data_IF_609436109676
#
_entry.id   IF_609436109676
#
_cell.length_a   1.000
_cell.length_b   1.000
_cell.length_c   1.000
_cell.angle_alpha   90.00
_cell.angle_beta   90.00
_cell.angle_gamma   90.00
#
_symmetry.space_group_name_H-M   'P 1'
#
loop_
_entity.id
_entity.type
_entity.pdbx_description
1 polymer ?
#
# COMPACT_ATOMS: atom_id res chain seq x y z
N UNK A 1 7.54 3.62 12.41
CA UNK A 1 6.42 3.43 11.57
C UNK A 1 5.44 3.13 11.31
N UNK A 2 4.02 3.68 11.08
CA UNK A 2 2.64 2.59 11.60
C UNK A 2 1.97 2.94 9.67
N UNK A 3 0.74 1.80 9.61
CA UNK A 3 0.16 1.54 8.58
C UNK A 3 -0.14 3.27 8.04
N UNK A 4 -0.80 3.58 9.36
CA UNK A 4 -1.35 5.46 8.80
C UNK A 4 -0.16 5.98 8.35
N UNK A 5 0.62 5.97 8.49
CA UNK A 5 1.91 7.09 8.17
C UNK A 5 2.18 6.71 7.03
N UNK A 6 2.56 5.20 6.54
CA UNK A 6 2.64 5.00 5.24
C UNK A 6 1.80 5.08 4.05
N UNK A 7 0.25 4.87 4.79
CA UNK A 7 -1.19 5.44 3.89
C UNK A 7 -0.98 7.08 3.61
N UNK A 8 -0.50 8.35 4.53
CA UNK A 8 -0.20 9.45 4.01
C UNK A 8 0.47 9.31 2.75
N UNK A 9 1.80 8.53 2.48
CA UNK A 9 2.79 8.73 1.69
C UNK A 9 1.75 8.07 0.82
N UNK A 10 1.39 7.02 0.53
CA UNK A 10 0.75 6.10 -0.26
C UNK A 10 -0.35 6.66 -1.41
N UNK A 11 -0.75 7.62 -0.55
CA UNK A 11 -1.86 8.59 -0.70
C UNK A 11 -1.98 8.96 -2.21
N UNK A 12 -1.10 9.83 -2.47
CA UNK A 12 -0.26 10.59 -3.04
C UNK A 12 -0.22 9.63 -4.64
N UNK A 13 0.25 8.51 -4.48
CA UNK A 13 0.25 7.73 -5.57
C UNK A 13 -0.67 6.74 -5.90
N UNK A 14 -1.42 6.42 -4.87
CA UNK A 14 -2.50 5.35 -4.82
C UNK A 14 -3.48 5.55 -4.09
N UNK A 15 -4.94 6.74 -4.20
CA UNK A 15 -5.70 7.02 -2.90
C UNK A 15 -6.48 6.20 -2.44
N UNK A 16 -6.70 5.01 -3.81
CA UNK A 16 -7.86 4.23 -2.40
C UNK A 16 -7.08 3.12 -1.47
N UNK A 17 -5.56 2.81 -2.01
CA UNK A 17 -4.79 2.44 -1.26
C UNK A 17 -4.27 2.90 0.19
N UNK A 18 -4.03 3.98 -0.43
CA UNK A 18 -3.90 5.42 1.03
C UNK A 18 -4.72 5.27 2.06
N UNK A 19 -5.82 5.56 1.70
CA UNK A 19 -7.17 5.54 2.17
C UNK A 19 -6.95 3.91 3.30
N UNK A 20 -7.24 2.91 2.44
CA UNK A 20 -7.63 1.92 3.27
C UNK A 20 -6.29 1.95 4.68
N UNK A 21 -4.97 1.87 3.67
CA UNK A 21 -3.92 1.61 4.99
C UNK A 21 -4.13 2.59 5.88
N UNK A 22 -4.18 4.20 5.85
CA UNK A 22 -5.02 4.69 6.92
C UNK A 22 -6.65 4.28 7.61
N UNK A 23 -6.96 3.50 7.14
CA UNK A 23 -8.30 3.14 7.49
C UNK A 23 -8.12 1.93 8.21
N UNK A 24 -9.27 0.90 8.97
CA UNK A 24 -9.95 -0.11 9.72
C UNK A 24 -8.98 -1.00 9.40
N UNK A 25 -8.90 -1.10 8.11
CA UNK A 25 -8.70 -2.40 7.12
C UNK A 25 -6.77 -2.23 6.76
N UNK A 26 -6.50 -1.36 7.50
CA UNK A 26 -4.72 -0.98 6.83
C UNK A 26 -4.03 -1.83 6.81
N UNK A 27 -3.90 -2.81 7.65
CA UNK A 27 -2.98 -4.60 7.76
C UNK A 27 -3.15 -5.15 6.74
N UNK A 28 -4.45 -5.07 6.15
CA UNK A 28 -5.06 -5.75 4.87
C UNK A 28 -4.34 -5.36 3.52
N UNK A 29 -4.47 -3.88 3.71
CA UNK A 29 -3.84 -3.19 2.38
C UNK A 29 -2.82 -3.53 2.37
N UNK A 30 -1.76 -3.20 3.68
CA UNK A 30 -0.24 -3.71 3.86
C UNK A 30 -0.03 -4.70 3.96
N UNK A 31 -0.67 -5.74 3.42
CA UNK A 31 -0.06 -7.28 3.28
C UNK A 31 -0.03 -7.10 1.72
N UNK A 32 -1.24 -6.77 0.77
CA UNK A 32 -0.59 -6.96 -0.29
C UNK A 32 -0.18 -6.27 -0.93
N UNK A 33 0.49 -4.96 -0.34
CA UNK A 33 1.53 -4.47 -0.96
C UNK A 33 2.73 -4.76 -0.76
N UNK A 34 2.73 -5.56 0.42
CA UNK A 34 4.12 -6.05 0.92
C UNK A 34 3.93 -7.56 -0.06
N UNK A 35 3.12 -8.11 -0.58
CA UNK A 35 3.46 -9.01 -1.18
C UNK A 35 3.88 -8.59 -2.77
N UNK A 36 3.19 -7.13 -3.45
CA UNK A 36 4.04 -6.98 -4.41
C UNK A 36 5.74 -6.75 -4.69
N UNK A 37 5.80 -5.68 -3.66
CA UNK A 37 7.10 -5.52 -3.80
C UNK A 37 7.62 -6.69 -2.88
N UNK A 38 7.51 -7.74 -2.46
CA UNK A 38 8.29 -8.67 -2.15
C UNK A 38 9.17 -9.01 -0.92
N UNK A 39 8.26 -7.94 0.18
CA UNK A 39 8.95 -7.73 1.57
C UNK A 39 7.83 -8.67 2.27
N UNK A 40 8.59 -8.57 3.88
CA UNK A 40 7.71 -8.83 4.87
C UNK A 40 6.56 -7.59 5.13
N UNK A 41 5.24 -8.58 5.60
CA UNK A 41 4.12 -7.53 5.93
C UNK A 41 3.77 -6.49 6.78
N UNK A 42 4.86 -5.91 7.25
CA UNK A 42 4.76 -5.20 8.19
C UNK A 42 4.91 -3.68 7.56
N UNK A 43 4.75 -2.64 8.40
CA UNK A 43 4.87 -1.47 7.99
C UNK A 43 6.45 -0.25 7.59
N UNK A 44 7.11 -0.90 8.10
CA UNK A 44 8.76 -0.88 8.26
C UNK A 44 9.04 -1.06 7.15
N UNK A 45 9.07 -2.62 6.55
CA UNK A 45 9.63 -3.35 5.26
C UNK A 45 8.82 -2.61 4.32
N UNK A 46 7.53 -2.51 4.42
CA UNK A 46 6.85 -1.94 2.95
C UNK A 46 7.36 -0.37 2.90
N UNK A 47 7.49 0.47 3.90
CA UNK A 47 7.99 1.69 3.71
C UNK A 47 9.09 1.90 3.32
N UNK A 48 10.30 0.96 3.76
CA UNK A 48 11.38 0.96 3.19
C UNK A 48 11.52 0.27 1.86
N UNK A 49 10.63 -0.74 1.33
CA UNK A 49 10.26 -0.97 -0.09
C UNK A 49 9.98 -0.11 -0.77
N UNK A 50 8.69 0.74 -0.17
CA UNK A 50 8.37 2.01 -1.18
C UNK A 50 9.38 3.47 -1.36
N UNK A 51 10.09 3.56 -0.54
CA UNK A 51 11.49 4.56 -0.74
C UNK A 51 12.37 4.03 -1.41
N UNK A 52 12.89 2.90 -1.51
CA UNK A 52 14.29 2.46 -1.76
C UNK A 52 13.42 2.36 -3.54
N UNK A 53 12.66 2.29 -3.95
CA UNK A 53 12.25 2.11 -5.30
C UNK A 53 11.82 3.07 -6.02
N UNK A 54 12.35 3.68 -6.87
CA UNK A 54 11.92 4.75 -8.02
C UNK A 54 10.92 4.94 -8.54
N UNK A 55 10.30 3.56 -8.79
CA UNK A 55 9.22 2.83 -9.49
C UNK A 55 8.16 2.74 -9.01
N UNK A 56 8.17 2.86 -7.44
CA UNK A 56 6.85 3.02 -6.75
C UNK A 56 6.20 3.50 -6.64
N UNK A 57 6.02 4.62 -6.67
CA UNK A 57 4.74 5.35 -7.22
C UNK A 57 3.60 4.36 -8.21
N UNK A 58 4.77 4.51 -9.29
CA UNK A 58 3.95 3.53 -10.76
C UNK A 58 3.27 2.20 -10.11
N UNK A 59 4.41 1.78 -9.53
CA UNK A 59 4.00 -0.06 -8.98
C UNK A 59 2.63 -0.09 -8.05
N UNK A 60 2.58 0.99 -7.11
CA UNK A 60 1.48 1.41 -6.41
C UNK A 60 0.09 1.87 -6.74
N UNK A 61 0.15 2.50 -8.09
CA UNK A 61 -0.80 2.93 -8.87
C UNK A 61 -1.51 1.67 -10.00
N UNK A 62 -0.34 1.03 -10.30
CA UNK A 62 -0.45 -0.29 -10.85
C UNK A 62 -1.59 -1.19 -9.90
N UNK A 63 -0.90 -1.53 -8.69
CA UNK A 63 -1.45 -2.11 -7.72
C UNK A 63 -3.56 -1.31 -7.54
N UNK A 64 -3.34 -0.82 -7.52
CA UNK A 64 -5.20 0.31 -7.38
C UNK A 64 -5.68 -0.56 -8.60
N UNK A 65 -5.08 -0.42 -10.00
CA UNK A 65 -5.53 -1.15 -10.92
C UNK A 65 -5.63 -2.33 -11.10
N UNK A 66 -5.05 -2.93 -10.89
CA UNK A 66 -5.34 -4.67 -11.21
C UNK A 66 -6.08 -5.36 -10.19
N UNK A 67 -5.98 -5.02 -8.73
CA UNK A 67 -6.25 -5.28 -7.75
C UNK A 67 -7.86 -4.80 -6.80
N UNK A 68 -8.71 -3.62 -7.97
CA UNK A 68 -9.31 -2.79 -8.05
C UNK A 68 -10.93 -3.61 -7.59
N UNK A 69 -10.81 -4.69 -7.67
CA UNK A 69 -12.19 -5.74 -7.12
C UNK A 69 -11.77 -6.11 -6.11
N UNK A 70 -10.65 -6.93 -5.76
CA UNK A 70 -10.13 -7.34 -4.49
C UNK A 70 -10.17 -6.09 -3.17
N UNK A 71 -9.64 -4.82 -3.87
CA UNK A 71 -9.78 -3.52 -2.80
C UNK A 71 -11.19 -2.85 -2.57
N UNK A 72 -12.01 -3.44 -3.29
CA UNK A 72 -13.54 -2.93 -3.57
C UNK A 72 -13.75 -4.20 -2.36
N UNK A 73 -13.74 -5.49 -2.30
CA UNK A 73 -14.01 -6.25 -1.36
C UNK A 73 -13.99 -5.94 -0.29
N UNK A 74 -12.60 -5.34 0.34
CA UNK A 74 -11.85 -4.97 1.59
C UNK A 74 -12.60 -3.41 1.70
N UNK A 75 -13.62 -2.75 1.38
CA UNK A 75 -14.52 -1.36 1.74
C UNK A 75 -15.27 -1.91 2.28
#
# INVERSE_FOLDING_TARGET
>A
MDWKDLGKTVVSAAPVLGGLLGGPVGTAAGTLIASVFGVDPNPEAVAKAVKDDPEAFVRLKEIELNHKEEIHSMT
#
